data_IF_360010783976
#
_entry.id   IF_360010783976
#
_cell.length_a   1.000
_cell.length_b   1.000
_cell.length_c   1.000
_cell.angle_alpha   90.00
_cell.angle_beta   90.00
_cell.angle_gamma   90.00
#
_symmetry.space_group_name_H-M   'P 1'
#
loop_
_entity.id
_entity.type
_entity.pdbx_description
1 polymer ?
#
# COMPACT_ATOMS: atom_id res chain seq x y z
N UNK A 1 -9.71 38.44 -6.79
CA UNK A 1 -9.57 37.35 -7.75
C UNK A 1 -8.59 36.03 -6.64
N UNK A 2 -9.05 35.46 -6.33
CA UNK A 2 -8.33 33.97 -6.33
C UNK A 2 -7.66 33.19 -7.17
N UNK A 3 -6.10 33.00 -7.31
CA UNK A 3 -5.37 32.51 -7.93
C UNK A 3 -4.78 30.91 -7.08
N UNK A 4 -4.78 30.14 -7.96
CA UNK A 4 -4.72 28.24 -7.41
C UNK A 4 -3.73 27.68 -8.28
N UNK A 5 -2.44 27.50 -7.39
CA UNK A 5 -1.90 26.70 -7.97
C UNK A 5 -1.67 25.49 -7.52
N UNK A 6 -1.03 24.46 -8.56
CA UNK A 6 -1.34 23.25 -8.33
C UNK A 6 -0.36 22.61 -8.67
N UNK A 7 0.93 21.97 -7.75
CA UNK A 7 2.36 21.92 -7.54
C UNK A 7 2.30 20.20 -7.21
N UNK A 8 2.96 19.31 -7.91
CA UNK A 8 3.39 18.13 -7.47
C UNK A 8 5.04 18.32 -7.03
N UNK A 9 5.06 17.81 -5.33
CA UNK A 9 6.13 17.98 -4.10
C UNK A 9 6.38 16.74 -4.23
N UNK A 10 7.68 16.36 -4.09
CA UNK A 10 8.39 15.28 -3.73
C UNK A 10 8.89 15.05 -2.16
N UNK A 11 8.60 14.21 -1.30
CA UNK A 11 8.94 14.05 -0.07
C UNK A 11 10.48 13.79 0.15
N UNK A 12 10.81 15.23 1.06
CA UNK A 12 12.66 14.96 1.00
C UNK A 12 12.72 14.28 2.47
N UNK A 13 14.06 13.66 2.69
CA UNK A 13 14.11 13.05 3.74
C UNK A 13 13.37 13.38 5.22
N UNK A 14 12.72 12.64 6.08
CA UNK A 14 12.39 13.40 7.61
C UNK A 14 10.88 13.58 6.97
N UNK A 15 10.30 13.32 5.73
CA UNK A 15 8.90 13.66 5.66
C UNK A 15 9.08 15.38 5.34
N UNK A 16 9.76 15.85 4.52
CA UNK A 16 10.00 17.02 4.63
C UNK A 16 9.04 17.42 3.31
N UNK A 17 8.37 18.98 3.07
CA UNK A 17 7.75 18.99 1.32
C UNK A 17 8.34 20.32 1.38
N UNK A 18 9.09 20.89 0.03
CA UNK A 18 9.29 22.07 -0.80
C UNK A 18 8.47 22.47 -1.34
N UNK A 19 7.66 23.94 -1.25
CA UNK A 19 6.97 24.47 -2.57
C UNK A 19 7.58 25.90 -2.72
N UNK A 20 8.33 26.09 -3.62
CA UNK A 20 8.49 27.30 -4.43
C UNK A 20 7.86 27.75 -5.42
N UNK A 21 6.95 29.10 -4.69
CA UNK A 21 5.70 29.51 -6.00
C UNK A 21 6.58 31.39 -6.04
N UNK A 22 7.02 31.70 -6.93
CA UNK A 22 7.94 32.75 -7.37
C UNK A 22 6.87 33.79 -7.18
N UNK A 23 5.67 33.08 -7.42
CA UNK A 23 5.00 34.64 -8.22
C UNK A 23 3.70 34.92 -6.32
N UNK A 24 4.29 34.85 -5.60
CA UNK A 24 3.77 34.94 -4.06
C UNK A 24 5.36 36.22 -3.61
N UNK A 25 4.37 37.35 -3.16
CA UNK A 25 4.89 38.33 -2.47
C UNK A 25 5.26 38.17 -1.15
N UNK A 26 6.52 38.87 -0.52
CA UNK A 26 6.43 38.67 0.81
C UNK A 26 5.42 39.45 1.99
N UNK A 27 5.01 38.51 2.52
CA UNK A 27 3.47 38.96 3.55
C UNK A 27 2.25 38.65 3.04
N UNK A 28 2.28 38.03 1.79
CA UNK A 28 0.84 37.53 1.54
C UNK A 28 0.47 35.89 2.22
N UNK A 29 -0.67 36.08 3.02
CA UNK A 29 -1.50 35.27 3.67
C UNK A 29 -1.71 34.27 2.38
N UNK A 30 -1.43 32.48 2.77
CA UNK A 30 -1.71 31.54 2.23
C UNK A 30 -2.31 30.79 2.69
N UNK A 31 -2.91 29.89 1.92
CA UNK A 31 -3.53 28.47 2.60
C UNK A 31 -3.18 26.99 1.56
N UNK A 32 -1.94 26.43 2.26
CA UNK A 32 -1.79 24.87 2.15
C UNK A 32 -2.71 24.01 2.53
N UNK A 33 -2.90 23.02 1.27
CA UNK A 33 -3.72 21.78 1.70
C UNK A 33 -2.93 20.96 1.37
N UNK A 34 -2.00 19.69 2.17
CA UNK A 34 -1.28 18.79 1.79
C UNK A 34 -1.85 17.17 1.79
N UNK A 35 -2.30 16.33 0.38
CA UNK A 35 -3.00 15.61 0.49
C UNK A 35 -1.70 14.31 -0.03
N UNK A 36 -1.38 13.26 0.88
CA UNK A 36 -0.28 12.42 0.48
C UNK A 36 -1.18 11.11 1.09
N UNK A 37 -1.09 10.28 -0.02
CA UNK A 37 -1.29 8.92 0.35
C UNK A 37 -0.18 8.57 0.74
N UNK A 38 -1.15 7.78 2.30
CA UNK A 38 -0.62 6.69 2.37
C UNK A 38 -0.27 5.13 2.15
N UNK A 39 0.51 5.07 1.52
CA UNK A 39 0.65 3.66 0.84
C UNK A 39 0.74 2.51 1.95
N UNK A 40 -0.27 2.30 2.43
CA UNK A 40 -0.52 0.91 2.85
C UNK A 40 0.16 0.10 1.25
N UNK A 41 0.90 -0.26 0.70
CA UNK A 41 1.56 -0.87 0.03
C UNK A 41 0.55 -2.30 0.42
N UNK A 42 -0.27 -2.64 -0.14
CA UNK A 42 -1.29 -4.26 0.29
C UNK A 42 -0.07 -5.25 0.22
N UNK A 43 0.74 -6.06 1.04
CA UNK A 43 1.68 -6.54 0.31
C UNK A 43 1.20 -7.96 -0.87
N UNK A 44 2.04 -7.51 -1.58
CA UNK A 44 1.84 -8.06 -2.95
C UNK A 44 1.75 -9.62 -2.63
N UNK A 45 0.60 -10.45 -3.28
CA UNK A 45 0.57 -11.87 -3.44
C UNK A 45 1.58 -12.43 -3.35
N UNK A 46 2.68 -12.06 -4.17
CA UNK A 46 4.21 -12.47 -3.93
C UNK A 46 4.64 -12.58 -2.67
N UNK A 47 4.68 -11.46 -1.94
CA UNK A 47 5.34 -11.11 -0.60
C UNK A 47 4.39 -11.83 0.56
N UNK A 48 3.54 -12.04 0.21
CA UNK A 48 2.12 -12.44 0.82
C UNK A 48 2.68 -14.49 1.15
N UNK A 49 3.14 -14.99 -0.16
CA UNK A 49 3.01 -16.40 -0.53
C UNK A 49 5.03 -16.49 -0.19
N UNK A 50 5.66 -15.74 0.05
CA UNK A 50 7.19 -15.85 0.62
C UNK A 50 6.90 -15.52 1.56
N UNK A 51 5.87 -14.90 2.52
CA UNK A 51 6.83 -14.88 3.84
C UNK A 51 6.32 -16.09 4.87
N UNK A 52 7.02 -17.00 4.28
CA UNK A 52 7.61 -18.48 5.09
C UNK A 52 7.00 -19.44 4.79
N UNK A 53 7.06 -20.73 4.81
CA UNK A 53 6.40 -21.96 5.54
C UNK A 53 5.68 -21.96 6.66
N UNK A 54 5.94 -20.76 7.78
CA UNK A 54 5.35 -21.04 9.30
C UNK A 54 3.93 -20.35 8.87
N UNK A 55 3.44 -19.84 7.83
CA UNK A 55 2.05 -19.52 7.65
C UNK A 55 1.62 -20.32 6.52
N UNK A 56 1.49 -21.31 6.04
CA UNK A 56 0.77 -22.15 5.60
C UNK A 56 0.44 -23.91 6.28
N UNK A 57 -1.13 -23.50 6.16
CA UNK A 57 -1.57 -24.88 6.63
C UNK A 57 -1.45 -26.04 5.58
N UNK A 58 -0.81 -26.05 4.43
CA UNK A 58 0.04 -27.21 3.78
C UNK A 58 0.91 -26.84 2.88
N UNK A 59 2.35 -27.63 2.66
CA UNK A 59 3.64 -26.91 2.79
C UNK A 59 3.96 -27.60 0.88
N UNK A 60 2.78 -28.55 0.51
CA UNK A 60 3.03 -29.03 -1.11
C UNK A 60 1.33 -29.15 -1.09
N UNK A 61 1.51 -29.68 -2.71
CA UNK A 61 -0.03 -29.67 -3.41
C UNK A 61 -0.50 -30.63 -3.16
N UNK A 62 0.61 -31.41 -2.65
CA UNK A 62 0.06 -33.40 -2.65
C UNK A 62 -0.76 -33.68 -1.08
N UNK A 63 -0.04 -32.44 0.09
CA UNK A 63 -0.97 -32.64 1.21
C UNK A 63 -2.22 -32.06 0.90
N UNK A 64 -2.22 -30.66 0.00
CA UNK A 64 -3.87 -30.34 0.00
C UNK A 64 -4.42 -31.36 -0.74
N UNK A 65 -4.22 -32.21 -1.71
CA UNK A 65 -4.92 -33.28 -2.36
C UNK A 65 -5.17 -34.19 -1.96
N UNK A 66 -4.32 -34.40 -0.95
CA UNK A 66 -4.41 -35.98 0.14
C UNK A 66 -6.04 -35.25 1.57
N UNK A 67 -6.14 -34.52 1.75
CA UNK A 67 -6.81 -33.28 2.84
C UNK A 67 -8.13 -33.36 1.58
N UNK A 68 -7.97 -32.87 0.37
CA UNK A 68 -9.31 -32.70 -0.04
C UNK A 68 -9.94 -33.78 -0.66
N UNK A 69 -9.13 -35.25 -0.24
CA UNK A 69 -9.96 -36.32 -0.62
C UNK A 69 -10.46 -37.29 -0.08
N UNK A 70 -9.90 -36.77 1.42
CA UNK A 70 -10.28 -37.39 2.85
C UNK A 70 -11.40 -36.60 3.10
N UNK A 71 -11.89 -35.54 2.95
CA UNK A 71 -12.67 -34.38 2.87
C UNK A 71 -13.94 -34.81 2.24
N UNK A 72 -13.89 -35.38 1.28
CA UNK A 72 -14.76 -35.68 0.05
C UNK A 72 -15.39 -37.23 0.50
N UNK A 73 -14.35 -37.85 0.59
CA UNK A 73 -14.94 -39.33 1.31
C UNK A 73 -15.54 -39.42 2.80
N UNK A 74 -15.36 -38.48 3.38
CA UNK A 74 -16.42 -38.37 4.45
C UNK A 74 -17.67 -38.06 4.23
N UNK A 75 -17.70 -37.31 3.40
CA UNK A 75 -19.21 -37.12 2.69
C UNK A 75 -20.04 -38.00 2.27
N UNK A 76 -19.25 -38.92 1.19
CA UNK A 76 -19.90 -39.78 0.78
C UNK A 76 -20.17 -40.87 1.92
N UNK A 77 -20.76 -40.98 2.92
CA UNK A 77 -20.67 -41.67 3.72
C UNK A 77 -21.98 -41.48 4.48
#
# INVERSE_FOLDING_TARGET
MQKVIHQKATALPGGKVEIVCPELKAGQTVDVVVRYESGKRGRSIMEILNSGPEHRLFQTAEEVRAYLAREKASWDR
#
